data_IF_538946285843
#
_entry.id   IF_538946285843
#
_cell.length_a   1.000
_cell.length_b   1.000
_cell.length_c   1.000
_cell.angle_alpha   90.00
_cell.angle_beta   90.00
_cell.angle_gamma   90.00
#
_symmetry.space_group_name_H-M   'P 1'
#
loop_
_entity.id
_entity.type
_entity.pdbx_description
1 polymer ?
#
# COMPACT_ATOMS: atom_id res chain seq x y z
N UNK A 1 -7.03 17.71 70.69
CA UNK A 1 -7.67 16.35 70.33
C UNK A 1 -7.88 16.23 68.87
N UNK A 2 -6.99 16.00 67.90
CA UNK A 2 -7.16 15.30 66.98
C UNK A 2 -7.59 13.57 66.59
N UNK A 3 -9.01 13.59 65.46
CA UNK A 3 -8.98 12.47 65.49
C UNK A 3 -8.22 12.25 63.62
N UNK A 4 -7.31 11.45 63.60
CA UNK A 4 -6.50 10.57 62.32
C UNK A 4 -7.60 10.39 61.69
N UNK A 5 -7.04 10.35 60.27
CA UNK A 5 -7.71 9.60 59.12
C UNK A 5 -6.78 7.77 58.87
N UNK A 6 -7.27 7.32 58.90
CA UNK A 6 -6.70 6.03 58.83
C UNK A 6 -7.80 5.09 58.72
N UNK A 7 -7.99 4.60 57.67
CA UNK A 7 -8.84 3.95 57.17
C UNK A 7 -8.96 3.25 55.30
N UNK A 8 -8.38 4.18 54.41
CA UNK A 8 -7.90 3.73 53.32
C UNK A 8 -6.54 3.50 52.66
N UNK A 9 -5.52 3.42 53.26
CA UNK A 9 -4.08 3.20 53.17
C UNK A 9 -3.96 1.43 53.16
N UNK A 10 -4.63 0.70 53.37
CA UNK A 10 -4.26 -0.76 54.55
C UNK A 10 -4.49 -1.91 53.05
N UNK A 11 -4.59 -1.63 52.11
CA UNK A 11 -4.96 -2.61 50.84
C UNK A 11 -3.46 -2.99 50.01
N UNK A 12 -2.67 -2.78 50.51
CA UNK A 12 -1.55 -2.54 49.51
C UNK A 12 -0.61 -4.34 49.89
N UNK A 13 -1.06 -5.31 49.97
CA UNK A 13 -0.46 -6.82 50.38
C UNK A 13 -1.05 -7.74 49.71
N UNK A 14 -0.85 -7.84 48.69
CA UNK A 14 -1.12 -9.02 47.58
C UNK A 14 -1.97 -8.95 46.56
N UNK A 15 -1.52 -8.37 45.36
CA UNK A 15 -2.43 -8.12 43.92
C UNK A 15 -1.06 -8.21 42.84
N UNK A 16 -0.08 -8.77 43.43
CA UNK A 16 0.91 -9.38 41.75
C UNK A 16 -0.10 -10.16 41.03
N UNK A 17 -0.97 -10.46 41.24
CA UNK A 17 -1.70 -11.26 40.17
C UNK A 17 -3.09 -10.53 39.46
N UNK A 18 -2.77 -9.30 39.71
CA UNK A 18 -4.12 -8.10 38.73
C UNK A 18 -3.57 -7.56 37.98
N UNK A 19 -2.45 -7.68 37.47
CA UNK A 19 -2.07 -7.36 36.13
C UNK A 19 -3.06 -7.72 34.45
N UNK A 20 -4.07 -8.65 35.15
CA UNK A 20 -4.83 -9.37 33.71
C UNK A 20 -6.47 -8.66 33.63
N UNK A 21 -6.53 -7.69 34.52
CA UNK A 21 -7.44 -7.02 34.47
C UNK A 21 -7.04 -5.42 33.37
N UNK A 22 -7.66 -5.00 32.39
CA UNK A 22 -7.57 -3.80 31.90
C UNK A 22 -6.94 -2.27 32.33
N UNK A 23 -5.68 -2.19 31.90
CA UNK A 23 -5.36 -1.01 32.60
C UNK A 23 -6.13 0.22 32.21
N UNK A 24 -6.25 0.74 32.97
CA UNK A 24 -7.29 2.29 33.05
C UNK A 24 -7.05 2.47 31.32
N UNK A 25 -5.75 2.69 31.28
CA UNK A 25 -4.90 3.40 29.43
C UNK A 25 -5.32 2.48 28.57
N UNK A 26 -5.75 1.60 28.73
CA UNK A 26 -6.24 0.21 27.75
C UNK A 26 -7.90 0.72 27.50
N UNK A 27 -8.59 1.15 28.57
CA UNK A 27 -10.47 1.51 28.77
C UNK A 27 -10.53 2.01 27.02
N UNK A 28 -11.77 1.64 26.28
CA UNK A 28 -12.58 2.45 25.32
C UNK A 28 -12.51 4.14 25.90
N UNK A 29 -13.41 4.12 26.92
CA UNK A 29 -13.39 5.75 27.40
C UNK A 29 -11.97 6.81 28.05
N UNK A 30 -11.10 5.77 27.66
CA UNK A 30 -9.91 6.77 28.12
C UNK A 30 -9.64 7.99 27.05
N UNK A 31 -9.53 9.16 27.82
CA UNK A 31 -9.62 10.19 27.37
C UNK A 31 -8.35 10.68 27.31
N UNK A 32 -7.13 10.57 26.35
CA UNK A 32 -5.56 11.64 26.34
C UNK A 32 -5.56 12.61 26.95
N UNK A 33 -6.68 13.63 26.72
CA UNK A 33 -6.61 14.91 27.33
C UNK A 33 -6.74 15.29 28.82
N UNK A 34 -7.10 14.26 29.21
CA UNK A 34 -7.06 13.79 30.54
C UNK A 34 -6.05 13.47 31.66
N UNK A 35 -5.47 12.64 30.63
CA UNK A 35 -3.98 12.10 31.29
C UNK A 35 -2.73 12.65 31.39
N UNK A 36 -2.34 13.58 29.96
CA UNK A 36 -1.39 14.68 29.98
C UNK A 36 -0.72 15.14 31.13
N UNK A 37 -1.60 15.87 31.64
CA UNK A 37 -1.16 16.17 33.27
C UNK A 37 -1.08 15.25 33.70
N UNK A 38 -0.43 14.19 33.59
CA UNK A 38 -0.12 13.34 35.02
C UNK A 38 0.94 12.26 34.00
N UNK A 39 1.09 12.62 32.66
CA UNK A 39 2.08 11.78 31.54
C UNK A 39 3.74 11.68 32.00
N UNK A 40 4.25 12.76 32.01
CA UNK A 40 5.64 12.72 33.13
C UNK A 40 5.82 12.09 33.79
N UNK A 41 4.96 12.63 34.99
CA UNK A 41 5.36 11.39 36.26
C UNK A 41 4.70 10.10 36.23
N UNK A 42 3.68 9.74 35.78
CA UNK A 42 3.68 8.32 35.70
C UNK A 42 4.53 7.96 34.34
N UNK A 43 5.19 7.90 33.21
CA UNK A 43 6.12 7.94 32.30
C UNK A 43 7.32 7.77 32.96
N UNK A 44 7.95 8.49 33.68
CA UNK A 44 9.47 8.75 34.81
C UNK A 44 9.39 7.52 35.87
N UNK A 45 7.95 7.37 36.41
CA UNK A 45 7.68 6.03 38.05
C UNK A 45 7.92 4.81 36.85
N UNK A 46 7.09 4.68 35.86
CA UNK A 46 7.30 2.98 35.09
C UNK A 46 9.01 2.78 34.39
N UNK A 47 9.51 4.18 34.19
CA UNK A 47 10.56 3.97 34.05
C UNK A 47 11.71 3.76 34.61
N UNK A 48 11.51 4.45 36.36
CA UNK A 48 12.18 3.99 37.55
C UNK A 48 11.83 2.49 37.95
N UNK A 49 10.80 2.18 37.78
CA UNK A 49 10.21 0.74 38.17
C UNK A 49 11.44 -0.62 36.99
N UNK A 50 11.00 -0.09 35.93
CA UNK A 50 12.00 -0.81 35.27
C UNK A 50 13.30 -1.14 35.29
N UNK A 51 14.00 -0.38 35.67
CA UNK A 51 15.08 -0.34 36.18
C UNK A 51 15.60 -0.86 37.63
N UNK A 52 14.64 -0.67 38.18
CA UNK A 52 14.62 -1.32 39.94
C UNK A 52 14.08 -2.73 40.00
N UNK A 53 13.36 -3.71 39.04
CA UNK A 53 12.84 -4.94 38.80
C UNK A 53 13.76 -5.27 37.81
N UNK A 54 14.32 -6.64 38.28
CA UNK A 54 15.37 -7.74 37.91
C UNK A 54 14.97 -9.00 37.51
N UNK A 55 13.46 -9.51 37.76
CA UNK A 55 13.07 -10.89 37.14
C UNK A 55 12.17 -10.45 35.66
N UNK A 56 12.41 -11.40 34.46
CA UNK A 56 11.97 -10.85 33.48
C UNK A 56 10.66 -10.91 32.94
N UNK A 57 9.88 -11.67 33.73
CA UNK A 57 8.28 -11.50 33.57
C UNK A 57 7.43 -9.63 33.71
N UNK A 58 8.09 -9.66 35.25
CA UNK A 58 7.73 -8.06 35.77
C UNK A 58 8.85 -7.10 35.04
N UNK A 59 9.49 -7.06 34.25
CA UNK A 59 10.20 -6.36 32.97
C UNK A 59 9.56 -6.32 31.52
N UNK A 60 9.10 -7.30 31.28
CA UNK A 60 8.01 -7.53 30.37
C UNK A 60 6.71 -6.65 30.63
N UNK A 61 6.06 -6.82 31.73
CA UNK A 61 4.65 -6.08 31.90
C UNK A 61 5.02 -4.96 32.52
N UNK A 62 6.29 -4.12 32.83
CA UNK A 62 6.52 -2.92 32.88
C UNK A 62 6.47 -1.94 31.28
N UNK A 63 7.52 -3.12 30.54
CA UNK A 63 7.40 -2.49 28.99
C UNK A 63 6.04 -2.67 28.08
N UNK A 64 5.17 -3.57 28.62
CA UNK A 64 3.76 -3.35 27.90
C UNK A 64 3.16 -2.40 28.41
N UNK A 65 3.01 -2.05 29.67
CA UNK A 65 2.54 -0.66 30.06
C UNK A 65 3.04 0.45 29.52
N UNK A 66 3.84 0.82 29.66
CA UNK A 66 5.04 1.80 28.99
C UNK A 66 3.94 1.56 27.51
N UNK A 67 4.75 0.77 26.84
CA UNK A 67 3.72 0.70 24.89
C UNK A 67 2.33 1.01 25.44
N UNK A 68 1.38 0.70 26.08
CA UNK A 68 0.16 1.12 25.78
C UNK A 68 -0.18 2.58 26.55
N UNK A 69 0.50 3.25 27.14
CA UNK A 69 1.24 4.55 27.11
C UNK A 69 1.26 5.56 26.33
N UNK A 70 2.77 4.72 25.51
CA UNK A 70 3.66 5.54 24.35
C UNK A 70 1.96 5.81 23.50
N UNK A 71 0.98 4.00 22.99
CA UNK A 71 0.23 3.93 22.06
C UNK A 71 -1.24 5.13 22.13
N UNK A 72 -1.24 5.25 22.86
CA UNK A 72 -2.67 6.19 23.87
C UNK A 72 -2.34 7.49 23.67
N UNK A 73 -0.78 7.91 23.82
CA UNK A 73 -0.60 9.30 23.98
C UNK A 73 0.02 10.04 22.62
N UNK A 74 -0.09 8.89 21.89
CA UNK A 74 0.69 9.18 20.56
C UNK A 74 1.80 9.94 20.64
N UNK A 75 1.77 11.09 19.64
CA UNK A 75 3.17 12.13 19.47
C UNK A 75 3.23 13.16 20.75
N UNK A 76 2.29 13.29 21.83
CA UNK A 76 3.23 14.13 22.74
C UNK A 76 4.01 12.76 23.70
N UNK A 77 4.37 11.71 23.68
CA UNK A 77 5.10 11.15 24.36
C UNK A 77 6.61 11.31 24.21
N UNK A 78 7.03 12.43 22.90
CA UNK A 78 8.77 12.46 22.32
C UNK A 78 9.15 13.61 23.39
N UNK A 79 8.73 14.61 24.04
CA UNK A 79 9.11 14.87 25.03
C UNK A 79 10.10 13.96 26.47
N UNK A 80 9.83 12.56 26.62
CA UNK A 80 9.87 12.06 27.67
C UNK A 80 10.23 10.79 27.48
N UNK A 81 10.44 10.24 25.96
CA UNK A 81 11.52 8.83 26.03
C UNK A 81 12.20 9.21 25.94
N UNK A 82 12.96 10.01 26.41
CA UNK A 82 15.02 10.48 26.24
C UNK A 82 15.45 9.01 27.09
N UNK A 83 15.21 9.15 28.22
CA UNK A 83 15.74 7.85 29.12
C UNK A 83 15.17 6.48 28.28
N UNK A 84 14.50 6.46 27.90
CA UNK A 84 13.94 4.74 27.61
C UNK A 84 14.59 4.57 26.48
N UNK A 85 14.96 5.41 25.43
CA UNK A 85 15.75 5.32 24.24
C UNK A 85 17.02 4.68 24.72
N UNK A 86 18.14 5.48 25.51
CA UNK A 86 18.81 5.41 25.83
C UNK A 86 19.09 3.56 26.68
N UNK A 87 18.42 3.26 27.38
CA UNK A 87 18.14 1.92 28.49
C UNK A 87 17.62 0.75 27.78
N UNK A 88 16.86 0.95 26.76
CA UNK A 88 16.64 -0.31 25.61
C UNK A 88 17.78 -0.96 24.86
N UNK A 89 18.76 -0.07 24.75
CA UNK A 89 20.22 -1.09 24.04
C UNK A 89 20.51 -1.85 25.09
N UNK A 90 20.72 -1.25 26.01
CA UNK A 90 21.34 -2.01 27.25
C UNK A 90 20.82 -3.35 27.79
N UNK A 91 19.31 -2.93 27.80
CA UNK A 91 18.57 -3.94 28.00
C UNK A 91 18.07 -5.14 27.05
N UNK A 92 18.63 -4.99 25.96
CA UNK A 92 18.46 -5.73 25.07
C UNK A 92 19.58 -6.69 24.71
N UNK A 93 20.74 -6.24 25.33
CA UNK A 93 22.18 -6.85 25.46
C UNK A 93 21.96 -7.88 26.53
N UNK A 94 21.22 -7.58 27.72
CA UNK A 94 20.63 -8.18 29.05
C UNK A 94 20.27 -9.16 28.90
N UNK A 95 19.43 -8.91 27.80
CA UNK A 95 18.12 -10.27 27.96
C UNK A 95 18.54 -11.24 26.77
N UNK A 96 20.06 -11.72 26.35
CA UNK A 96 19.98 -12.22 25.30
C UNK A 96 19.77 -13.76 25.05
N UNK A 97 19.34 -14.66 26.34
CA UNK A 97 19.68 -15.85 26.51
C UNK A 97 17.45 -15.71 27.09
N UNK A 98 17.12 -14.54 26.83
CA UNK A 98 15.75 -14.33 27.25
C UNK A 98 15.03 -13.25 25.66
N UNK A 99 14.34 -15.13 24.77
CA UNK A 99 13.70 -14.25 23.81
C UNK A 99 12.45 -13.35 24.08
N UNK A 100 11.67 -13.71 25.19
CA UNK A 100 10.39 -13.48 25.77
C UNK A 100 10.51 -11.93 25.60
N UNK A 101 11.42 -11.87 26.50
CA UNK A 101 11.66 -10.09 26.87
C UNK A 101 12.42 -9.55 25.71
N UNK A 102 13.27 -10.27 24.62
CA UNK A 102 13.26 -9.49 23.50
C UNK A 102 11.94 -9.47 22.82
N UNK A 103 10.75 -10.24 22.62
CA UNK A 103 9.58 -9.47 22.02
C UNK A 103 9.09 -8.38 22.75
N UNK A 104 9.01 -8.54 24.18
CA UNK A 104 8.48 -7.21 24.95
C UNK A 104 9.38 -5.53 24.24
N UNK A 105 10.52 -5.88 24.15
CA UNK A 105 11.45 -4.89 23.55
C UNK A 105 10.86 -4.64 22.22
N UNK A 106 10.87 -5.73 21.48
CA UNK A 106 10.88 -5.13 19.44
C UNK A 106 9.22 -4.73 19.56
N UNK A 107 8.35 -4.83 20.69
CA UNK A 107 7.07 -4.46 21.13
C UNK A 107 6.43 -2.78 21.17
N UNK A 108 7.35 -2.67 22.45
CA UNK A 108 8.17 -1.20 23.08
C UNK A 108 8.67 -0.59 21.52
N UNK A 109 9.76 -1.10 21.19
CA UNK A 109 9.98 -0.57 19.89
C UNK A 109 8.83 -0.06 18.84
N UNK A 110 7.92 -0.74 18.43
CA UNK A 110 7.07 -0.45 17.58
C UNK A 110 6.53 0.82 17.97
N UNK A 111 5.81 1.17 19.11
CA UNK A 111 4.87 2.07 19.50
C UNK A 111 6.01 3.03 19.72
N UNK A 112 7.08 3.22 20.33
CA UNK A 112 7.85 3.91 20.19
C UNK A 112 8.61 4.76 18.81
N UNK A 113 8.56 3.97 17.73
CA UNK A 113 8.58 4.18 15.98
C UNK A 113 7.13 5.20 15.77
N UNK A 114 6.32 4.47 16.41
CA UNK A 114 4.94 5.42 16.04
C UNK A 114 4.80 6.89 16.62
N UNK A 115 5.27 6.82 17.94
CA UNK A 115 4.68 8.13 18.62
C UNK A 115 6.18 9.30 18.28
N UNK A 116 7.40 8.54 17.82
CA UNK A 116 8.35 9.18 17.33
C UNK A 116 8.09 9.81 15.86
N UNK A 117 7.27 9.23 15.17
CA UNK A 117 7.13 9.68 13.68
C UNK A 117 8.41 10.11 12.86
N UNK A 118 8.72 10.64 12.14
CA UNK A 118 9.97 11.09 11.36
C UNK A 118 11.28 11.41 12.79
N UNK A 119 10.97 11.62 13.83
CA UNK A 119 12.09 11.74 14.64
C UNK A 119 12.86 10.33 14.99
N UNK A 120 12.03 9.14 14.81
CA UNK A 120 12.79 7.58 15.17
C UNK A 120 14.03 7.33 14.24
N UNK A 121 13.71 8.36 13.45
CA UNK A 121 15.74 8.35 12.88
C UNK A 121 16.52 8.36 13.71
N UNK A 122 16.52 8.98 14.65
CA UNK A 122 17.50 8.89 16.01
C UNK A 122 17.68 7.65 16.61
N UNK A 123 16.45 6.76 16.21
CA UNK A 123 16.66 5.44 17.32
C UNK A 123 17.82 4.38 16.22
N UNK A 124 18.08 4.89 14.65
CA UNK A 124 18.34 4.00 13.96
C UNK A 124 19.79 3.04 13.80
N UNK A 125 20.57 3.69 14.87
CA UNK A 125 22.04 3.06 15.69
C UNK A 125 21.81 1.54 16.20
N UNK A 126 20.41 1.43 17.12
CA UNK A 126 20.21 0.49 17.42
C UNK A 126 18.94 0.18 17.06
N UNK A 127 17.98 0.38 16.27
CA UNK A 127 16.56 -0.23 16.13
C UNK A 127 17.07 -1.38 14.87
N UNK A 128 17.99 -0.66 13.73
CA UNK A 128 18.29 -1.50 12.45
C UNK A 128 18.86 -2.40 12.78
N UNK A 129 20.07 -3.04 13.42
CA UNK A 129 20.57 -4.12 13.90
C UNK A 129 19.72 -5.24 14.76
N UNK A 130 18.58 -4.56 15.65
CA UNK A 130 17.40 -5.19 15.98
C UNK A 130 16.91 -6.04 15.14
N UNK A 131 16.13 -5.19 14.22
CA UNK A 131 15.38 -5.76 12.91
C UNK A 131 16.12 -6.67 12.47
N UNK A 132 17.74 -6.10 11.81
CA UNK A 132 17.98 -7.52 10.89
C UNK A 132 18.65 -8.60 11.56
N UNK A 133 18.73 -8.71 13.05
CA UNK A 133 18.70 -9.75 13.76
C UNK A 133 17.73 -10.72 13.71
N UNK A 134 16.21 -9.70 14.41
CA UNK A 134 15.17 -10.54 14.42
C UNK A 134 14.33 -11.00 13.20
N UNK A 135 14.88 -10.64 11.97
CA UNK A 135 14.12 -10.64 11.00
C UNK A 135 15.36 -12.05 9.94
N UNK A 136 16.56 -12.43 10.47
CA UNK A 136 17.43 -13.12 10.05
C UNK A 136 17.02 -14.75 10.32
N UNK A 137 16.51 -15.25 9.26
CA UNK A 137 16.18 -16.67 9.69
C UNK A 137 17.05 -17.50 9.36
N UNK A 138 18.47 -17.22 9.27
CA UNK A 138 19.62 -18.15 9.63
C UNK A 138 20.09 -17.94 11.39
N UNK A 139 18.94 -17.51 12.01
CA UNK A 139 19.93 -17.26 13.49
C UNK A 139 18.50 -17.92 14.17
N UNK A 140 18.98 -18.29 15.29
CA UNK A 140 18.06 -19.31 15.87
C UNK A 140 17.01 -18.89 16.72
N UNK A 141 17.25 -16.93 17.29
CA UNK A 141 16.10 -16.40 17.80
C UNK A 141 14.97 -15.84 16.84
N UNK A 142 15.02 -16.51 15.32
CA UNK A 142 14.25 -15.75 14.22
C UNK A 142 12.47 -16.49 14.99
N UNK A 143 12.75 -17.94 15.58
CA UNK A 143 11.72 -18.41 15.50
C UNK A 143 10.63 -17.66 16.27
N UNK A 144 11.17 -16.49 17.49
CA UNK A 144 10.80 -16.08 18.41
C UNK A 144 10.13 -14.67 18.28
N UNK A 145 11.26 -13.90 17.36
CA UNK A 145 11.27 -12.89 17.02
C UNK A 145 11.15 -12.31 15.97
N UNK A 146 10.52 -13.35 15.11
CA UNK A 146 9.99 -13.33 13.37
C UNK A 146 9.25 -12.24 13.67
N UNK A 147 8.24 -12.39 13.82
CA UNK A 147 6.55 -11.50 13.85
C UNK A 147 6.73 -9.78 14.49
N UNK A 148 7.19 -9.89 15.59
CA UNK A 148 7.13 -8.82 16.17
C UNK A 148 8.74 -7.75 14.97
N UNK A 149 9.43 -8.73 14.53
CA UNK A 149 10.60 -8.00 14.15
C UNK A 149 10.14 -7.52 12.67
N UNK A 150 9.20 -7.99 12.12
CA UNK A 150 8.54 -7.74 10.25
C UNK A 150 7.69 -6.74 10.53
N UNK A 151 6.98 -6.64 12.02
CA UNK A 151 5.72 -5.46 12.26
C UNK A 151 6.87 -4.47 12.81
N UNK A 152 7.96 -4.35 13.38
CA UNK A 152 8.84 -3.60 13.51
C UNK A 152 9.80 -2.43 12.16
N UNK A 153 9.74 -3.57 11.47
CA UNK A 153 10.13 -3.02 10.23
C UNK A 153 9.30 -2.18 9.52
N UNK A 154 8.27 -2.83 9.24
CA UNK A 154 7.13 -1.91 8.46
C UNK A 154 6.42 -0.90 9.07
N UNK A 155 6.42 -0.74 10.72
CA UNK A 155 6.41 0.59 10.99
C UNK A 155 7.72 1.77 11.01
N UNK A 156 9.20 0.83 10.95
CA UNK A 156 10.27 1.89 10.74
C UNK A 156 10.36 2.28 9.27
N UNK A 157 9.56 1.85 8.37
CA UNK A 157 9.59 2.13 6.56
C UNK A 157 8.47 3.21 6.77
N UNK A 158 7.75 2.95 7.57
CA UNK A 158 6.18 4.05 7.19
C UNK A 158 6.79 5.06 7.93
N UNK A 159 7.49 5.10 9.15
CA UNK A 159 7.77 6.37 9.64
C UNK A 159 9.03 6.72 9.47
N UNK A 160 9.32 6.22 8.34
CA UNK A 160 10.96 6.94 7.81
C UNK A 160 10.82 7.98 6.95
N UNK A 161 11.91 9.37 7.12
CA UNK A 161 11.75 10.48 6.67
C UNK A 161 11.99 10.01 4.94
N UNK A 162 12.69 9.23 4.44
CA UNK A 162 13.94 9.13 3.90
C UNK A 162 15.02 7.50 4.09
N UNK A 163 15.44 6.94 2.87
CA UNK A 163 15.42 6.04 2.62
C UNK A 163 17.42 6.13 3.14
N UNK A 164 17.97 5.57 3.66
CA UNK A 164 19.27 5.11 4.24
C UNK A 164 20.28 3.87 3.72
N UNK A 165 21.28 4.26 3.72
CA UNK A 165 22.48 2.74 3.40
C UNK A 165 22.07 1.62 4.24
N UNK A 166 21.74 2.23 5.57
CA UNK A 166 21.85 0.53 6.30
C UNK A 166 20.43 -0.31 6.25
N UNK A 167 19.23 1.00 6.78
CA UNK A 167 17.70 0.91 6.12
C UNK A 167 17.72 -0.18 4.97
N UNK A 168 17.87 0.41 3.80
CA UNK A 168 18.17 -0.78 2.73
C UNK A 168 18.62 -1.84 2.63
N UNK A 169 19.92 -2.00 3.51
CA UNK A 169 20.64 -3.24 3.15
C UNK A 169 19.91 -4.39 3.98
N UNK A 170 18.96 -3.63 5.04
CA UNK A 170 18.13 -5.20 5.82
C UNK A 170 17.28 -5.73 4.53
N UNK A 171 16.64 -5.38 3.71
CA UNK A 171 16.11 -5.88 2.61
C UNK A 171 16.94 -6.99 2.11
N UNK A 172 17.81 -7.46 2.44
CA UNK A 172 18.56 -8.82 2.08
C UNK A 172 18.02 -10.00 2.58
N UNK A 173 17.51 -9.46 3.53
CA UNK A 173 16.85 -10.88 4.70
C UNK A 173 15.50 -11.72 3.72
N UNK A 174 14.79 -10.96 2.98
CA UNK A 174 13.48 -10.42 2.06
C UNK A 174 13.35 -11.65 1.46
N UNK A 175 14.28 -12.35 0.56
CA UNK A 175 14.18 -13.73 -0.16
C UNK A 175 13.95 -14.81 0.75
N UNK A 176 14.86 -14.89 1.32
CA UNK A 176 14.65 -16.25 2.48
C UNK A 176 13.31 -15.92 3.33
N UNK A 177 12.60 -14.36 3.98
CA UNK A 177 11.18 -14.78 3.98
C UNK A 177 10.09 -14.96 3.42
N UNK A 178 10.30 -15.02 2.29
CA UNK A 178 9.37 -15.09 1.02
C UNK A 178 9.33 -16.39 1.18
N UNK A 179 10.23 -17.20 1.71
CA UNK A 179 10.64 -18.98 0.83
C UNK A 179 9.97 -19.54 2.17
N UNK A 180 9.86 -18.96 3.85
CA UNK A 180 9.80 -19.62 4.85
C UNK A 180 8.39 -19.84 5.54
N UNK A 181 7.29 -19.17 4.89
CA UNK A 181 6.18 -19.75 5.33
C UNK A 181 4.99 -18.73 4.72
N UNK A 182 4.34 -19.06 4.88
CA UNK A 182 2.59 -18.34 4.01
C UNK A 182 2.24 -17.09 5.21
N UNK A 183 2.29 -17.57 6.69
CA UNK A 183 1.58 -16.78 7.29
C UNK A 183 2.44 -15.22 7.31
N UNK A 184 3.59 -15.12 7.02
CA UNK A 184 4.26 -13.53 7.29
C UNK A 184 4.13 -13.34 5.62
N UNK A 185 3.51 -13.61 4.86
CA UNK A 185 3.50 -13.16 3.24
C UNK A 185 2.88 -11.97 3.43
N UNK A 186 1.76 -11.28 3.97
CA UNK A 186 1.00 -10.25 4.27
C UNK A 186 1.84 -9.17 4.28
N UNK A 187 2.86 -9.28 5.44
CA UNK A 187 3.78 -8.40 6.14
C UNK A 187 4.54 -7.93 5.41
N UNK A 188 5.52 -8.99 4.26
CA UNK A 188 6.47 -8.91 3.79
C UNK A 188 5.98 -8.21 2.34
N UNK A 189 4.91 -8.27 2.08
CA UNK A 189 4.26 -7.67 0.84
C UNK A 189 3.92 -5.95 1.39
N UNK A 190 3.50 -5.85 2.62
CA UNK A 190 3.16 -4.08 3.10
C UNK A 190 5.15 -3.64 3.17
N UNK A 191 5.63 -4.74 3.48
CA UNK A 191 7.31 -4.06 3.99
C UNK A 191 7.72 -3.69 2.21
N UNK A 192 7.65 -4.54 1.23
CA UNK A 192 7.66 -4.13 -0.01
C UNK A 192 7.55 -3.18 -0.40
N UNK A 193 6.65 -3.03 -0.53
CA UNK A 193 5.50 -1.84 -0.92
C UNK A 193 6.10 -0.84 -0.39
N UNK A 194 6.59 -0.64 1.03
CA UNK A 194 6.62 0.56 1.75
C UNK A 194 8.07 0.45 1.23
N UNK A 195 8.80 -0.04 0.91
CA UNK A 195 10.78 -0.03 0.59
C UNK A 195 10.10 0.75 -0.51
N UNK A 196 9.02 0.59 -1.96
CA UNK A 196 8.92 1.04 -2.72
C UNK A 196 8.66 2.66 -3.05
N UNK A 197 7.49 2.64 -2.22
CA UNK A 197 6.98 3.97 -1.73
C UNK A 197 8.20 5.03 -1.12
N UNK A 198 9.39 4.61 -0.16
CA UNK A 198 10.30 5.25 0.32
C UNK A 198 11.28 5.55 -0.91
N UNK A 199 11.35 4.84 -1.20
CA UNK A 199 12.23 5.07 -2.71
C UNK A 199 12.46 4.01 -3.77
N UNK A 200 11.33 4.23 -4.40
CA UNK A 200 11.89 3.29 -5.69
C UNK A 200 13.15 3.10 -6.24
N UNK A 201 13.44 4.66 -7.01
CA UNK A 201 14.88 4.40 -7.69
C UNK A 201 15.98 3.43 -6.82
N UNK A 202 15.95 4.06 -5.63
CA UNK A 202 17.17 3.08 -5.08
C UNK A 202 16.99 1.52 -4.70
N UNK A 203 15.75 1.22 -3.91
CA UNK A 203 15.23 -0.10 -4.11
C UNK A 203 15.26 -0.57 -5.31
N UNK A 204 14.96 -0.41 -6.68
CA UNK A 204 14.66 -1.42 -7.42
C UNK A 204 15.99 -1.63 -8.07
N UNK A 205 16.83 -0.74 -8.15
CA UNK A 205 18.33 -0.41 -8.39
C UNK A 205 19.28 -1.45 -8.17
N UNK A 206 18.81 -1.73 -6.34
CA UNK A 206 19.46 -3.04 -6.12
C UNK A 206 18.83 -4.45 -5.40
N UNK A 207 17.42 -4.07 -5.87
CA UNK A 207 16.89 -5.34 -5.28
C UNK A 207 15.89 -6.20 -6.60
N UNK A 208 15.57 -5.54 -7.43
CA UNK A 208 14.50 -6.19 -8.10
C UNK A 208 15.21 -7.25 -8.87
N UNK A 209 15.63 -7.78 -9.24
CA UNK A 209 16.59 -8.87 -10.19
C UNK A 209 15.87 -10.18 -9.02
N UNK A 210 16.41 -10.22 -7.99
CA UNK A 210 16.17 -11.11 -6.29
C UNK A 210 14.69 -10.90 -6.25
N UNK A 211 14.44 -9.64 -6.32
CA UNK A 211 12.78 -9.96 -5.47
C UNK A 211 12.05 -10.14 -7.00
N UNK A 212 12.35 -9.98 -8.44
CA UNK A 212 11.33 -10.92 -9.53
C UNK A 212 11.94 -12.02 -9.35
N UNK A 213 12.78 -12.56 -9.16
CA UNK A 213 13.12 -14.36 -9.00
C UNK A 213 12.10 -15.19 -7.67
N UNK A 214 12.55 -14.08 -6.78
CA UNK A 214 11.73 -14.70 -5.55
C UNK A 214 9.99 -14.83 -5.61
N UNK A 215 9.39 -13.96 -6.72
CA UNK A 215 7.95 -13.72 -7.28
C UNK A 215 7.85 -14.69 -8.12
N UNK A 216 8.79 -15.17 -9.32
CA UNK A 216 8.48 -16.03 -9.87
C UNK A 216 8.82 -17.52 -9.30
N UNK A 217 9.08 -17.72 -8.08
CA UNK A 217 9.54 -18.98 -7.85
C UNK A 217 8.00 -18.75 -6.68
N UNK A 218 7.46 -18.04 -6.13
CA UNK A 218 6.42 -18.08 -5.14
C UNK A 218 4.96 -18.10 -5.97
N UNK A 219 4.86 -17.51 -6.95
CA UNK A 219 3.86 -17.92 -8.21
C UNK A 219 3.97 -19.20 -8.43
N UNK A 220 4.62 -20.02 -8.42
CA UNK A 220 4.23 -21.63 -9.03
C UNK A 220 3.10 -21.99 -8.11
N UNK A 221 3.66 -21.96 -6.73
CA UNK A 221 2.24 -22.69 -5.76
C UNK A 221 1.32 -21.85 -4.69
N UNK A 222 1.87 -20.69 -4.91
CA UNK A 222 1.02 -20.25 -4.07
C UNK A 222 -0.50 -20.07 -4.38
N UNK A 223 -1.30 -19.67 -3.79
CA UNK A 223 -2.80 -19.55 -3.63
C UNK A 223 -2.74 -18.28 -4.59
N UNK A 224 -4.71 -18.20 -5.28
CA UNK A 224 -4.71 -17.43 -5.84
C UNK A 224 -5.20 -15.73 -5.49
N UNK A 225 -5.17 -15.69 -4.36
CA UNK A 225 -5.14 -14.70 -3.09
C UNK A 225 -3.98 -13.99 -2.83
N UNK A 226 -3.00 -15.30 -2.93
CA UNK A 226 -1.60 -14.44 -3.08
C UNK A 226 -0.86 -14.47 -4.12
N UNK A 227 -1.56 -14.73 -4.96
CA UNK A 227 -1.07 -14.25 -6.58
C UNK A 227 -1.54 -12.96 -7.11
N UNK A 228 -2.89 -12.51 -6.49
CA UNK A 228 -3.18 -11.03 -6.14
C UNK A 228 -2.39 -10.31 -5.20
N UNK A 229 -1.86 -10.96 -4.39
CA UNK A 229 -1.03 -9.77 -3.67
C UNK A 229 0.14 -9.27 -4.19
N UNK A 230 1.17 -10.43 -4.71
CA UNK A 230 2.13 -10.25 -5.70
C UNK A 230 1.94 -9.35 -6.82
N UNK A 231 0.77 -9.92 -7.62
CA UNK A 231 0.50 -8.43 -8.63
C UNK A 231 0.01 -7.50 -8.01
N UNK A 232 -0.36 -7.55 -7.43
CA UNK A 232 -0.56 -5.72 -6.58
C UNK A 232 0.69 -5.07 -6.19
N UNK A 233 2.09 -5.67 -5.70
CA UNK A 233 3.04 -5.26 -5.90
C UNK A 233 3.46 -5.30 -7.25
N UNK A 234 3.54 -5.85 -8.12
CA UNK A 234 4.26 -5.46 -9.16
C UNK A 234 3.15 -4.43 -9.99
N UNK A 235 1.94 -4.16 -9.28
CA UNK A 235 1.07 -3.03 -10.26
C UNK A 235 1.73 -1.92 -9.47
N UNK A 236 1.58 -1.23 -8.71
CA UNK A 236 2.54 -0.43 -7.84
C UNK A 236 3.77 0.15 -7.98
N UNK A 237 5.09 -1.01 -8.22
CA UNK A 237 6.44 -0.82 -8.77
C UNK A 237 6.25 -0.12 -10.31
N UNK A 238 5.01 -0.54 -10.97
CA UNK A 238 4.85 0.27 -12.40
C UNK A 238 4.05 1.31 -12.35
N UNK A 239 3.28 1.63 -11.76
CA UNK A 239 2.68 2.80 -11.29
C UNK A 239 3.59 4.05 -10.73
N UNK A 240 4.67 3.34 -10.21
CA UNK A 240 5.61 4.72 -9.27
C UNK A 240 6.95 4.81 -9.90
N UNK A 241 7.24 3.92 -11.31
CA UNK A 241 8.44 3.55 -12.15
C UNK A 241 7.93 2.80 -13.72
N UNK A 242 7.36 3.61 -14.28
CA UNK A 242 6.11 2.71 -15.68
C UNK A 242 7.55 2.03 -16.36
N UNK A 243 8.37 2.52 -16.92
CA UNK A 243 9.51 2.08 -17.73
C UNK A 243 10.41 1.31 -16.70
N UNK A 244 11.09 1.67 -15.56
CA UNK A 244 11.50 0.49 -15.13
C UNK A 244 10.80 -0.76 -14.45
N UNK A 245 9.89 -0.74 -13.87
CA UNK A 245 8.89 -1.53 -13.21
C UNK A 245 8.61 -2.52 -14.35
N UNK A 246 8.50 -2.29 -15.46
CA UNK A 246 7.51 -3.06 -16.44
C UNK A 246 8.72 -3.53 -17.09
N UNK A 247 9.62 -3.25 -17.42
CA UNK A 247 11.42 -4.11 -17.60
C UNK A 247 11.69 -5.30 -16.75
N UNK A 248 11.72 -4.92 -15.62
CA UNK A 248 12.17 -5.37 -14.19
C UNK A 248 11.14 -6.82 -14.07
N UNK A 249 10.18 -6.68 -13.70
CA UNK A 249 9.25 -7.22 -14.00
C UNK A 249 8.18 -8.02 -14.97
N UNK A 250 9.12 -8.21 -16.36
CA UNK A 250 8.85 -8.59 -17.57
C UNK A 250 8.86 -10.18 -17.75
N UNK A 251 9.32 -10.81 -16.61
CA UNK A 251 9.47 -12.42 -16.86
C UNK A 251 8.03 -12.82 -16.18
N UNK A 252 7.29 -12.12 -15.44
CA UNK A 252 6.02 -12.05 -15.16
C UNK A 252 4.75 -11.64 -15.91
N UNK A 253 4.93 -10.96 -16.84
CA UNK A 253 3.96 -10.19 -17.61
C UNK A 253 3.51 -10.98 -18.71
N UNK A 254 3.73 -11.61 -19.57
CA UNK A 254 3.57 -12.48 -20.32
C UNK A 254 2.60 -14.16 -19.81
N UNK A 255 2.73 -14.12 -18.99
CA UNK A 255 1.83 -15.01 -18.04
C UNK A 255 0.22 -14.30 -17.52
N UNK A 256 0.69 -12.82 -17.35
CA UNK A 256 -0.48 -12.32 -16.56
C UNK A 256 -1.11 -11.50 -18.47
N UNK A 257 -0.86 -11.71 -19.46
CA UNK A 257 -1.58 -11.34 -20.54
C UNK A 257 -2.37 -12.74 -20.91
N UNK A 258 -1.28 -13.74 -21.32
CA UNK A 258 -1.93 -14.95 -21.48
C UNK A 258 -3.07 -15.48 -20.49
N UNK A 259 -3.10 -14.99 -19.40
CA UNK A 259 -4.12 -15.21 -18.58
C UNK A 259 -5.53 -14.47 -18.90
N UNK A 260 -5.17 -12.74 -19.14
CA UNK A 260 -6.81 -12.00 -20.17
C UNK A 260 -7.11 -13.14 -20.87
N UNK A 261 -5.71 -13.84 -22.26
CA UNK A 261 -6.80 -14.00 -23.61
C UNK A 261 -7.15 -15.19 -23.08
N UNK A 262 -6.80 -15.90 -22.61
CA UNK A 262 -7.28 -17.35 -21.95
C UNK A 262 -8.39 -17.50 -21.60
N UNK A 263 -9.29 -16.39 -20.91
CA UNK A 263 -10.20 -16.25 -20.04
C UNK A 263 -10.02 -16.62 -18.73
N UNK A 264 -8.89 -15.91 -17.75
CA UNK A 264 -8.81 -16.35 -16.37
C UNK A 264 -10.28 -16.06 -15.74
N UNK A 265 -10.55 -17.30 -15.18
CA UNK A 265 -11.54 -17.61 -14.48
C UNK A 265 -12.12 -17.19 -13.62
N UNK A 266 -11.31 -16.19 -12.62
CA UNK A 266 -11.43 -16.13 -11.03
C UNK A 266 -11.70 -14.78 -11.27
N UNK A 267 -12.97 -14.15 -10.96
CA UNK A 267 -12.93 -12.63 -11.21
C UNK A 267 -12.05 -11.41 -10.48
N UNK A 268 -11.37 -12.15 -9.64
CA UNK A 268 -10.50 -11.13 -8.63
C UNK A 268 -8.77 -11.10 -9.08
N UNK A 269 -8.64 -12.17 -9.81
CA UNK A 269 -7.01 -12.24 -10.53
C UNK A 269 -7.39 -11.55 -11.81
N UNK A 270 -9.03 -11.83 -12.83
CA UNK A 270 -8.61 -11.57 -13.81
C UNK A 270 -8.71 -10.10 -13.73
N UNK A 271 -9.25 -9.09 -12.97
CA UNK A 271 -9.35 -7.63 -12.30
C UNK A 271 -7.74 -7.21 -11.84
N UNK A 272 -6.86 -8.05 -11.32
CA UNK A 272 -5.82 -7.56 -10.70
C UNK A 272 -5.09 -7.60 -12.64
N UNK A 273 -4.92 -8.45 -13.62
CA UNK A 273 -4.39 -9.24 -14.56
C UNK A 273 -4.81 -7.60 -15.65
N UNK A 274 -5.92 -7.46 -15.79
CA UNK A 274 -6.16 -6.31 -16.58
C UNK A 274 -5.89 -5.08 -15.50
N UNK A 275 -5.49 -4.53 -14.35
CA UNK A 275 -5.29 -3.56 -13.59
C UNK A 275 -3.78 -3.30 -13.69
N UNK A 276 -2.62 -4.91 -13.92
CA UNK A 276 -1.66 -4.75 -14.17
C UNK A 276 -1.15 -3.88 -15.75
N UNK A 277 -1.90 -5.07 -16.78
CA UNK A 277 -1.85 -4.44 -18.29
C UNK A 277 -2.26 -2.83 -18.69
N UNK A 278 -3.62 -2.43 -17.70
CA UNK A 278 -3.27 -1.22 -18.19
C UNK A 278 -2.65 0.24 -17.61
N UNK A 279 -2.26 -0.30 -16.47
CA UNK A 279 -0.76 0.16 -16.26
C UNK A 279 0.01 0.35 -17.15
N UNK A 280 0.50 -1.08 -17.31
CA UNK A 280 1.11 -0.90 -18.84
C UNK A 280 1.42 -0.17 -20.00
N UNK A 281 -0.32 -0.43 -20.57
CA UNK A 281 -0.49 0.20 -21.57
C UNK A 281 -0.61 1.57 -21.73
N UNK A 282 -1.17 2.41 -20.40
CA UNK A 282 -1.29 3.69 -20.62
C UNK A 282 0.11 4.41 -20.21
N UNK A 283 0.79 3.70 -19.40
CA UNK A 283 2.04 4.23 -18.75
C UNK A 283 3.18 3.68 -19.77
N UNK A 284 3.34 2.94 -20.29
CA UNK A 284 4.79 1.97 -21.25
C UNK A 284 4.03 1.65 -22.38
N UNK A 285 3.18 2.48 -22.99
CA UNK A 285 2.81 1.78 -24.50
C UNK A 285 3.70 1.28 -25.26
N UNK A 286 5.06 1.39 -25.35
CA UNK A 286 6.03 1.14 -26.50
C UNK A 286 6.50 -0.48 -25.80
N UNK A 287 6.54 -0.65 -24.33
CA UNK A 287 6.67 -2.19 -24.05
C UNK A 287 5.40 -2.87 -24.32
N UNK A 288 4.14 -2.39 -23.88
CA UNK A 288 2.68 -3.27 -24.02
C UNK A 288 2.85 -4.00 -25.40
N UNK A 289 3.11 -2.88 -26.48
CA UNK A 289 3.13 -3.39 -28.21
C UNK A 289 4.41 -4.56 -28.09
N UNK A 290 5.25 -4.01 -27.45
CA UNK A 290 6.58 -5.09 -27.45
C UNK A 290 6.62 -6.82 -26.81
N UNK A 291 5.60 -6.53 -25.64
CA UNK A 291 5.01 -7.69 -24.89
C UNK A 291 3.94 -8.26 -25.44
N UNK A 292 2.79 -7.72 -26.51
CA UNK A 292 2.06 -8.21 -27.40
C UNK A 292 2.54 -9.15 -28.27
N UNK A 293 3.76 -8.00 -29.04
CA UNK A 293 4.12 -8.67 -30.30
C UNK A 293 5.09 -10.50 -30.05
N UNK A 294 5.66 -10.52 -28.75
CA UNK A 294 6.47 -11.70 -28.33
C UNK A 294 4.87 -12.86 -28.30
N UNK A 295 3.89 -12.59 -27.35
CA UNK A 295 3.09 -13.15 -27.09
C UNK A 295 1.95 -13.56 -28.32
N UNK A 296 2.23 -12.91 -29.48
CA UNK A 296 1.34 -13.18 -30.81
C UNK A 296 2.33 -13.90 -31.57
N UNK A 297 4.06 -13.95 -31.08
CA UNK A 297 4.89 -15.31 -32.30
C UNK A 297 4.86 -16.15 -31.77
N UNK A 298 4.61 -16.08 -30.27
CA UNK A 298 4.32 -17.63 -29.36
C UNK A 298 3.12 -18.41 -29.80
N UNK A 299 2.13 -17.62 -29.76
CA UNK A 299 0.53 -18.07 -30.34
C UNK A 299 0.70 -18.35 -32.07
N UNK A 300 1.77 -17.74 -32.73
CA UNK A 300 1.50 -18.23 -34.23
C UNK A 300 0.43 -17.14 -34.59
N UNK A 301 0.15 -16.10 -34.45
CA UNK A 301 -0.28 -15.33 -35.10
C UNK A 301 -0.45 -14.03 -35.16
N UNK A 302 -0.96 -12.76 -35.87
CA UNK A 302 -0.60 -11.49 -35.79
C UNK A 302 -0.99 -10.46 -34.70
N UNK A 303 0.00 -9.75 -34.25
CA UNK A 303 0.23 -9.07 -33.42
C UNK A 303 -0.85 -7.91 -32.88
N UNK A 304 -1.71 -7.83 -34.24
CA UNK A 304 -3.29 -6.96 -34.00
C UNK A 304 -4.62 -7.99 -33.78
N UNK A 305 -4.32 -9.34 -34.42
CA UNK A 305 -5.30 -10.11 -34.07
C UNK A 305 -5.29 -10.49 -32.47
N UNK A 306 -4.17 -10.58 -31.65
CA UNK A 306 -4.13 -10.46 -30.52
C UNK A 306 -4.13 -9.58 -29.54
N UNK A 307 -4.00 -8.22 -30.07
CA UNK A 307 -4.86 -7.08 -29.46
C UNK A 307 -6.30 -7.28 -29.46
N UNK A 308 -6.83 -7.47 -31.02
CA UNK A 308 -7.93 -7.80 -30.81
C UNK A 308 -8.74 -8.78 -29.72
N UNK A 309 -8.68 -9.65 -30.14
CA UNK A 309 -8.47 -10.63 -28.78
C UNK A 309 -8.07 -10.20 -26.96
N UNK A 310 -7.53 -9.33 -27.02
CA UNK A 310 -7.21 -8.63 -25.58
C UNK A 310 -8.17 -7.78 -24.95
N UNK A 311 -8.74 -7.33 -26.38
CA UNK A 311 -9.64 -5.76 -25.89
C UNK A 311 -11.14 -6.50 -26.04
N UNK A 312 -11.33 -7.93 -26.45
CA UNK A 312 -12.71 -8.07 -26.56
C UNK A 312 -12.42 -8.78 -25.28
N UNK A 313 -11.61 -9.59 -24.77
CA UNK A 313 -11.51 -10.31 -23.44
C UNK A 313 -11.43 -8.78 -22.33
N UNK A 314 -10.90 -7.91 -22.68
CA UNK A 314 -11.06 -6.57 -21.14
C UNK A 314 -12.54 -6.43 -21.57
N UNK A 315 -13.47 -6.17 -22.39
CA UNK A 315 -14.48 -5.16 -22.30
C UNK A 315 -15.56 -6.60 -21.88
N UNK A 316 -15.44 -7.70 -22.01
CA UNK A 316 -16.00 -8.88 -21.91
C UNK A 316 -15.94 -9.16 -20.44
N UNK A 317 -14.77 -8.58 -19.51
CA UNK A 317 -14.65 -8.86 -18.69
C UNK A 317 -14.39 -7.59 -17.45
N UNK A 318 -14.84 -6.69 -17.96
CA UNK A 318 -15.66 -5.24 -17.10
C UNK A 318 -15.95 -5.62 -15.90
N UNK A 319 -17.30 -6.17 -15.94
CA UNK A 319 -18.13 -6.27 -14.74
C UNK A 319 -16.96 -6.82 -13.50
N UNK A 320 -16.05 -7.91 -14.04
CA UNK A 320 -15.02 -7.77 -12.99
C UNK A 320 -14.51 -7.19 -11.63
N UNK A 321 -13.91 -5.98 -12.19
CA UNK A 321 -13.79 -4.82 -11.83
C UNK A 321 -15.00 -4.12 -11.19
N UNK A 322 -14.99 -3.86 -9.62
CA UNK A 322 -16.07 -3.37 -9.22
C UNK A 322 -15.12 -1.95 -8.24
N UNK A 323 -14.33 -1.69 -8.48
CA UNK A 323 -13.69 -0.12 -7.69
C UNK A 323 -13.57 0.64 -9.11
N UNK A 324 -14.50 1.52 -8.88
CA UNK A 324 -14.02 2.66 -9.39
C UNK A 324 -12.71 3.66 -10.21
N UNK A 325 -11.87 3.45 -9.07
CA UNK A 325 -10.51 3.90 -9.43
C UNK A 325 -10.40 3.03 -10.74
N UNK A 326 -9.98 1.38 -10.55
CA UNK A 326 -10.01 0.69 -11.45
C UNK A 326 -10.75 0.57 -12.84
N UNK A 327 -11.53 0.61 -12.76
CA UNK A 327 -12.62 1.38 -13.88
C UNK A 327 -12.60 2.07 -14.61
N UNK A 328 -11.86 3.59 -14.00
CA UNK A 328 -11.00 4.23 -14.48
C UNK A 328 -9.98 4.19 -15.59
N UNK A 329 -8.84 3.54 -14.54
CA UNK A 329 -8.29 3.08 -15.18
C UNK A 329 -7.95 2.20 -16.59
N UNK A 330 -8.96 1.64 -16.87
CA UNK A 330 -9.30 0.39 -17.79
C UNK A 330 -9.65 1.31 -18.92
N UNK A 331 -10.20 2.50 -18.68
CA UNK A 331 -11.19 3.18 -19.53
C UNK A 331 -10.21 4.04 -19.98
N UNK A 332 -9.32 4.93 -19.58
CA UNK A 332 -7.78 5.57 -19.53
C UNK A 332 -7.02 5.16 -20.72
N UNK A 333 -6.80 3.66 -20.29
CA UNK A 333 -5.80 2.76 -21.03
C UNK A 333 -6.29 2.64 -22.28
N UNK A 334 -7.24 1.72 -22.21
CA UNK A 334 -8.34 1.19 -23.79
C UNK A 334 -7.90 2.86 -24.35
N UNK A 335 -8.66 4.12 -23.84
CA UNK A 335 -8.66 5.33 -24.82
C UNK A 335 -7.65 5.58 -25.06
N UNK A 336 -6.33 5.16 -24.61
CA UNK A 336 -4.86 5.28 -24.88
C UNK A 336 -4.67 4.80 -26.34
N UNK A 337 -5.15 3.83 -26.61
CA UNK A 337 -5.38 3.11 -28.28
C UNK A 337 -5.54 4.19 -28.95
N UNK A 338 -6.37 5.45 -28.71
CA UNK A 338 -6.82 6.48 -30.07
C UNK A 338 -5.74 7.61 -29.70
N UNK A 339 -5.95 8.36 -31.01
CA UNK A 339 -6.47 8.03 -32.09
C UNK A 339 -5.79 6.90 -33.05
N UNK A 340 -6.49 6.43 -33.76
CA UNK A 340 -5.77 5.11 -34.47
C UNK A 340 -6.82 4.75 -35.61
N UNK A 341 -5.85 4.38 -36.71
CA UNK A 341 -5.81 3.70 -38.33
C UNK A 341 -5.90 2.06 -38.48
N UNK A 342 -5.44 1.49 -37.11
CA UNK A 342 -5.49 0.24 -37.35
C UNK A 342 -6.76 -0.40 -37.50
N UNK A 343 -7.02 -1.08 -38.20
CA UNK A 343 -8.88 -1.66 -38.12
C UNK A 343 -9.14 -2.54 -37.23
N UNK A 344 -8.15 -3.14 -36.65
CA UNK A 344 -8.83 -3.67 -35.45
C UNK A 344 -9.21 -3.06 -34.24
N UNK A 345 -8.36 -2.11 -34.00
CA UNK A 345 -8.73 -1.18 -32.83
C UNK A 345 -10.07 -0.37 -33.76
N UNK A 346 -10.33 -0.13 -34.87
CA UNK A 346 -11.76 0.76 -35.11
C UNK A 346 -12.74 -0.32 -35.36
N UNK A 347 -12.84 -1.86 -35.62
CA UNK A 347 -13.48 -2.93 -35.37
C UNK A 347 -14.03 -3.03 -33.37
N UNK A 348 -13.28 -2.97 -32.66
CA UNK A 348 -13.40 -2.97 -31.59
C UNK A 348 -13.70 -1.42 -30.90
N UNK A 349 -13.82 -0.38 -31.60
CA UNK A 349 -14.15 0.76 -31.46
C UNK A 349 -15.12 1.02 -30.10
N UNK A 350 -16.38 -0.13 -30.40
CA UNK A 350 -17.77 -0.06 -30.27
C UNK A 350 -17.71 -0.48 -28.53
N UNK A 351 -16.65 -1.38 -28.15
CA UNK A 351 -16.47 -2.39 -27.09
C UNK A 351 -15.80 -0.69 -26.58
N UNK A 352 -14.75 0.03 -26.67
CA UNK A 352 -13.92 1.12 -26.15
C UNK A 352 -14.61 1.83 -25.77
N UNK A 353 -15.68 2.28 -26.55
CA UNK A 353 -16.83 3.11 -25.96
C UNK A 353 -17.56 2.80 -24.95
N UNK A 354 -17.83 1.73 -24.86
CA UNK A 354 -19.11 1.36 -24.07
C UNK A 354 -18.30 1.69 -22.64
N UNK A 355 -17.01 0.34 -22.11
CA UNK A 355 -16.62 0.83 -21.05
C UNK A 355 -15.71 2.46 -20.36
N UNK A 356 -16.01 2.97 -21.46
CA UNK A 356 -15.84 4.65 -21.02
C UNK A 356 -17.07 4.88 -20.53
N UNK A 357 -18.25 4.93 -20.87
CA UNK A 357 -19.50 5.20 -20.82
C UNK A 357 -19.82 4.46 -19.41
N UNK A 358 -19.58 3.51 -19.16
CA UNK A 358 -20.04 2.71 -17.71
C UNK A 358 -18.60 3.69 -16.73
N UNK A 359 -17.81 3.40 -17.23
CA UNK A 359 -16.71 4.11 -16.27
C UNK A 359 -17.11 5.51 -16.26
N UNK A 360 -17.35 6.22 -16.98
CA UNK A 360 -17.90 7.90 -16.74
C UNK A 360 -19.14 7.92 -15.63
N UNK A 361 -20.09 6.71 -15.88
CA UNK A 361 -21.18 6.37 -15.11
C UNK A 361 -21.02 6.37 -13.21
N UNK A 362 -19.69 5.79 -12.99
CA UNK A 362 -19.16 5.26 -11.92
C UNK A 362 -18.39 6.13 -11.26
N UNK A 363 -18.11 7.55 -12.08
CA UNK A 363 -16.89 8.14 -11.48
C UNK A 363 -17.62 9.89 -11.64
N UNK A 364 -18.74 10.46 -12.27
CA UNK A 364 -18.81 11.27 -12.76
C UNK A 364 -19.78 11.42 -11.41
N UNK A 365 -20.00 12.75 -11.26
CA UNK A 365 -20.86 13.44 -9.68
C UNK A 365 -21.51 14.32 -10.51
N UNK A 366 -23.28 14.78 -10.85
CA UNK A 366 -23.68 16.09 -11.26
C UNK A 366 -23.91 17.20 -10.19
N UNK A 367 -22.98 18.22 -10.54
CA UNK A 367 -23.04 19.15 -9.24
C UNK A 367 -25.03 19.84 -9.60
N UNK A 368 -25.34 19.76 -8.23
CA UNK A 368 -26.68 20.52 -8.41
C UNK A 368 -26.45 22.22 -8.64
N UNK A 369 -25.29 22.39 -8.42
CA UNK A 369 -25.87 23.90 -8.63
C UNK A 369 -25.63 24.86 -10.02
N UNK A 370 -24.26 23.72 -10.38
CA UNK A 370 -23.76 24.19 -11.99
C UNK A 370 -24.39 23.44 -13.17
N UNK A 371 -24.93 21.98 -12.75
CA UNK A 371 -25.61 21.46 -13.42
C UNK A 371 -24.56 21.35 -14.62
N UNK A 372 -23.26 20.61 -13.73
CA UNK A 372 -21.72 20.17 -14.83
C UNK A 372 -21.16 19.03 -14.08
N UNK A 373 -20.71 18.64 -14.74
CA UNK A 373 -20.86 16.66 -14.10
C UNK A 373 -19.09 16.59 -13.29
N UNK A 374 -18.67 16.60 -11.94
CA UNK A 374 -17.41 16.59 -11.84
C UNK A 374 -16.68 15.11 -11.47
N UNK A 375 -15.55 15.14 -12.33
CA UNK A 375 -14.77 13.86 -11.87
C UNK A 375 -14.36 13.61 -10.00
N UNK A 376 -15.13 12.37 -9.62
CA UNK A 376 -15.08 12.48 -8.30
C UNK A 376 -13.60 11.42 -7.62
N UNK A 377 -12.62 11.22 -8.69
CA UNK A 377 -11.57 10.49 -8.46
C UNK A 377 -10.37 11.13 -8.63
N UNK A 378 -10.65 12.73 -9.35
CA UNK A 378 -9.96 13.66 -8.77
C UNK A 378 -9.52 14.28 -7.75
N UNK A 379 -8.03 14.02 -7.30
CA UNK A 379 -7.28 15.03 -6.28
C UNK A 379 -6.76 16.35 -6.49
N UNK A 380 -7.67 16.84 -6.04
CA UNK A 380 -7.07 18.48 -6.03
C UNK A 380 -6.11 18.98 -4.74
N UNK A 381 -5.10 19.31 -5.03
CA UNK A 381 -3.70 19.48 -4.40
C UNK A 381 -4.05 20.29 -3.44
N UNK A 382 -5.55 21.17 -3.17
CA UNK A 382 -5.75 21.93 -2.39
C UNK A 382 -6.23 21.29 -0.44
N UNK A 383 -7.10 19.77 -1.06
CA UNK A 383 -7.64 18.88 -0.27
C UNK A 383 -6.73 19.13 1.12
N UNK A 384 -6.10 19.94 2.00
CA UNK A 384 -5.96 19.79 3.49
C UNK A 384 -7.09 18.43 4.08
N UNK A 385 -6.57 17.58 4.24
CA UNK A 385 -7.34 16.70 5.17
C UNK A 385 -7.63 17.66 6.42
N UNK A 386 -8.43 18.18 6.41
CA UNK A 386 -9.13 18.45 8.09
C UNK A 386 -8.87 17.08 9.03
N UNK A 387 -7.98 16.83 9.36
CA UNK A 387 -7.72 15.74 10.44
C UNK A 387 -8.51 16.77 11.60
N UNK A 388 -9.54 15.33 11.88
CA UNK A 388 -10.54 15.03 13.01
C UNK A 388 -9.61 14.96 14.40
N UNK A 389 -9.99 15.78 15.26
CA UNK A 389 -9.05 15.75 16.75
C UNK A 389 -9.56 14.34 17.21
N UNK A 390 -9.72 13.21 16.84
CA UNK A 390 -9.26 11.77 17.18
C UNK A 390 -8.90 10.93 15.75
N UNK A 391 -8.38 11.40 14.74
CA UNK A 391 -7.77 11.15 13.58
C UNK A 391 -6.35 10.92 14.21
N UNK A 392 -5.20 9.85 14.05
CA UNK A 392 -4.00 9.79 14.32
C UNK A 392 -2.98 10.59 13.17
N UNK A 393 -2.08 11.09 13.44
CA UNK A 393 -1.18 12.34 12.26
C UNK A 393 -0.60 11.46 10.99
N UNK A 394 -0.87 11.31 10.36
CA UNK A 394 -0.31 11.14 9.00
C UNK A 394 1.33 10.35 9.33
N UNK A 395 1.27 9.12 8.68
CA UNK A 395 2.74 8.87 8.53
C UNK A 395 3.62 9.50 7.68
N UNK A 396 4.92 9.04 7.52
CA UNK A 396 5.42 9.27 6.33
C UNK A 396 5.09 8.92 4.81
N UNK A 397 4.81 7.62 5.22
CA UNK A 397 4.39 6.75 4.34
C UNK A 397 2.95 7.35 3.68
N UNK A 398 1.62 8.04 4.43
CA UNK A 398 0.50 8.31 4.00
C UNK A 398 0.76 9.54 3.29
N UNK A 399 1.79 10.29 3.74
CA UNK A 399 2.36 11.78 2.97
C UNK A 399 2.66 10.87 1.37
N UNK A 400 3.53 10.24 1.24
CA UNK A 400 4.31 9.60 -0.20
C UNK A 400 3.26 8.89 -1.18
N UNK A 401 2.07 8.61 -0.27
CA UNK A 401 1.05 8.04 -0.86
C UNK A 401 0.15 8.98 -1.53
N UNK A 402 -0.29 9.40 -0.38
CA UNK A 402 -1.25 11.40 -1.01
C UNK A 402 -0.30 11.83 -2.57
N UNK A 403 0.99 12.50 -2.06
CA UNK A 403 2.19 12.73 -3.51
C UNK A 403 1.64 11.96 -4.24
N UNK A 404 2.09 10.57 -4.12
CA UNK A 404 1.79 9.88 -5.39
C UNK A 404 0.00 10.07 -6.28
N UNK A 405 -0.65 9.54 -5.62
CA UNK A 405 -1.68 9.67 -5.92
C UNK A 405 -2.20 10.93 -6.71
N UNK A 406 -1.80 12.03 -6.52
CA UNK A 406 -1.61 13.35 -7.48
C UNK A 406 -0.99 13.36 -8.72
N UNK A 407 0.05 12.47 -8.64
CA UNK A 407 0.28 12.34 -9.82
C UNK A 407 -0.08 10.64 -10.80
N UNK A 408 -0.92 10.60 -10.19
CA UNK A 408 -1.44 9.12 -10.93
C UNK A 408 -2.54 9.59 -11.93
N UNK A 409 -2.24 9.28 -13.07
CA UNK A 409 -3.29 9.16 -14.20
C UNK A 409 -4.64 9.46 -13.92
N UNK A 410 -4.97 8.42 -12.70
CA UNK A 410 -6.66 7.94 -12.33
C UNK A 410 -7.15 9.00 -11.68
N UNK A 411 -5.87 9.89 -11.18
CA UNK A 411 -6.32 11.15 -9.68
C UNK A 411 -6.06 12.23 -10.54
N UNK A 412 -5.28 12.37 -11.62
CA UNK A 412 -4.89 13.75 -12.18
C UNK A 412 -5.44 13.82 -13.42
N UNK A 413 -6.15 12.82 -14.59
CA UNK A 413 -6.76 12.92 -15.87
C UNK A 413 -8.38 13.14 -15.29
N UNK A 414 -9.20 14.30 -16.06
CA UNK A 414 -10.16 13.88 -15.99
C UNK A 414 -11.44 12.89 -17.02
N UNK A 415 -11.48 11.95 -16.90
CA UNK A 415 -12.19 10.87 -17.75
C UNK A 415 -12.80 11.81 -18.65
N UNK A 416 -13.79 12.35 -18.13
CA UNK A 416 -14.96 12.86 -19.48
C UNK A 416 -14.10 14.26 -19.94
N UNK A 417 -13.35 14.79 -20.15
CA UNK A 417 -11.76 15.69 -20.62
C UNK A 417 -10.87 14.79 -21.58
N UNK A 418 -10.60 13.72 -21.40
CA UNK A 418 -9.77 12.55 -21.93
C UNK A 418 -10.49 11.91 -22.70
N UNK A 419 -12.12 11.49 -22.43
CA UNK A 419 -13.26 10.83 -23.71
C UNK A 419 -13.37 11.69 -24.73
N UNK A 420 -13.81 13.24 -24.50
CA UNK A 420 -13.70 14.00 -25.51
C UNK A 420 -12.37 14.48 -26.60
N UNK A 421 -11.15 14.66 -26.11
CA UNK A 421 -10.15 15.08 -26.59
C UNK A 421 -9.71 13.89 -27.37
N UNK A 422 -9.81 12.75 -26.92
CA UNK A 422 -9.24 11.31 -27.82
C UNK A 422 -10.58 11.11 -29.21
N UNK A 423 -11.97 10.89 -28.66
CA UNK A 423 -13.27 11.16 -30.06
C UNK A 423 -12.65 12.11 -30.80
N UNK A 424 -12.38 13.77 -30.38
CA UNK A 424 -11.82 14.77 -31.58
C UNK A 424 -10.91 14.39 -32.22
N UNK A 425 -9.50 13.86 -31.31
CA UNK A 425 -8.46 13.17 -32.06
C UNK A 425 -8.89 12.42 -33.53
N UNK A 426 -9.51 11.14 -32.69
CA UNK A 426 -9.67 10.10 -33.47
C UNK A 426 -10.64 11.06 -35.01
N UNK A 427 -11.87 11.93 -34.69
CA UNK A 427 -12.30 12.31 -35.99
C UNK A 427 -11.40 13.35 -36.38
N UNK A 428 -10.44 14.06 -36.23
CA UNK A 428 -9.18 14.43 -36.79
C UNK A 428 -8.61 13.87 -37.86
N UNK A 429 -8.21 12.33 -37.47
CA UNK A 429 -7.21 11.46 -38.55
C UNK A 429 -8.23 10.96 -39.41
N UNK A 430 -9.66 10.63 -38.99
CA UNK A 430 -10.53 9.93 -40.45
C UNK A 430 -11.42 10.73 -40.96
N UNK A 431 -11.57 11.38 -40.30
CA UNK A 431 -12.30 12.86 -41.31
C UNK A 431 -13.92 12.60 -40.57
N UNK A 432 -14.80 13.58 -40.58
CA UNK A 432 -16.15 13.14 -40.90
C UNK A 432 -16.92 12.09 -40.88
N UNK A 433 -16.52 11.92 -42.12
CA UNK A 433 -17.54 10.51 -42.73
C UNK A 433 -16.88 9.36 -42.06
N UNK A 434 -15.25 8.80 -41.71
CA UNK A 434 -14.74 8.19 -41.18
C UNK A 434 -15.42 8.07 -40.04
N UNK A 435 -15.62 8.81 -39.06
CA UNK A 435 -15.29 9.03 -37.79
C UNK A 435 -17.15 8.69 -37.55
N UNK A 436 -18.07 9.10 -38.43
CA UNK A 436 -19.69 8.97 -38.26
C UNK A 436 -19.80 7.22 -38.56
N UNK A 437 -18.98 6.36 -39.36
CA UNK A 437 -19.09 5.53 -39.69
C UNK A 437 -18.63 4.24 -38.63
N UNK A 438 -17.63 5.36 -38.09
CA UNK A 438 -17.45 4.70 -36.58
C UNK A 438 -18.73 5.01 -35.33
N UNK A 439 -18.86 5.73 -35.67
CA UNK A 439 -20.35 6.54 -34.60
C UNK A 439 -21.07 5.33 -34.43
N UNK A 440 -21.87 4.95 -35.97
CA UNK A 440 -22.24 3.97 -36.47
C UNK A 440 -22.47 2.71 -35.95
N UNK A 441 -21.51 2.00 -35.33
CA UNK A 441 -21.15 0.91 -34.59
C UNK A 441 -21.65 1.03 -33.10
N UNK A 442 -21.58 2.13 -32.51
CA UNK A 442 -22.09 2.39 -30.96
C UNK A 442 -23.52 1.79 -30.78
N UNK A 443 -23.94 1.62 -30.03
CA UNK A 443 -25.36 1.21 -30.12
C UNK A 443 -25.79 2.95 -29.63
N UNK A 444 -27.10 3.40 -30.04
CA UNK A 444 -27.49 4.40 -29.91
C UNK A 444 -27.82 4.96 -28.56
N UNK A 445 -28.08 4.57 -27.26
CA UNK A 445 -28.78 4.21 -26.10
C UNK A 445 -26.92 5.11 -25.32
N UNK A 446 -25.88 3.74 -26.11
CA UNK A 446 -24.18 4.78 -25.61
C UNK A 446 -24.07 5.87 -26.31
N UNK A 447 -24.08 6.33 -27.25
CA UNK A 447 -24.37 7.55 -27.89
C UNK A 447 -24.93 8.75 -27.37
N UNK A 448 -26.13 8.25 -27.06
CA UNK A 448 -26.92 9.79 -26.09
C UNK A 448 -26.87 9.71 -24.95
N UNK A 449 -25.58 8.64 -24.15
CA UNK A 449 -25.64 8.71 -22.89
C UNK A 449 -23.97 9.58 -22.64
N UNK A 450 -22.82 9.42 -23.78
CA UNK A 450 -21.96 10.13 -24.07
C UNK A 450 -22.17 11.77 -24.57
N UNK A 451 -22.93 11.75 -25.46
CA UNK A 451 -23.22 12.76 -25.58
C UNK A 451 -24.01 13.88 -24.81
N UNK A 452 -24.47 13.30 -23.84
CA UNK A 452 -25.00 13.93 -22.34
C UNK A 452 -23.83 14.25 -21.39
N UNK A 453 -22.80 13.28 -21.39
CA UNK A 453 -21.46 14.00 -20.76
C UNK A 453 -20.79 14.84 -21.20
N UNK A 454 -20.74 14.94 -22.47
CA UNK A 454 -19.93 15.67 -23.47
C UNK A 454 -20.60 17.52 -23.43
N UNK A 455 -21.73 17.33 -23.15
CA UNK A 455 -22.43 18.53 -23.56
C UNK A 455 -22.10 20.07 -23.00
N UNK A 456 -21.51 19.43 -21.75
CA UNK A 456 -20.56 20.65 -20.71
C UNK A 456 -18.93 20.89 -21.36
N UNK A 457 -18.57 20.58 -22.32
CA UNK A 457 -17.24 20.56 -22.59
C UNK A 457 -17.28 21.66 -24.21
#
# INVERSE_FOLDING_TARGET
MLPHPHSQLLGFYGDTKRLNTSLPVDDFEFRTEQFLPYLESIFSLLFQLLQQVTECDTKMQVLHVVSCVIERVSVQIRPYVGCLVQYLPLLWKQSEEHNMLRCAILTTLVHLVQGLGAESKNLYPFLLPVIQLSTDVSQPPHVYLLEDGLELWLVTLENSPAITPELLRIFQNMSALLELSSENLRTCFQIINAYTYLSAAQFLQNYAESLCRSFCDLLKDITTEGQVQVLKVVEIVIKLSPVQGSHMFQPLLPAVLRGIVDGERYPVVMSTYLGVMGRVLLQNSSFFFSLLSQMAADLHQEADQTLGSLIEMWVDRMDNITQPERRKLSSLALLSLLPSDNSVIQDKFCGIINICVEALHDVMSEDLDSGTFKDCMLMSGMEELKLTEDEEPPTEQDKRKKLLALEDPVHSVSLQQYVFEKLKAQQQLLGETGFQALMETVDSEIVRQLQEFLQGL
#
